data_IF_341749318762
#
_entry.id   IF_341749318762
#
_cell.length_a   1.000
_cell.length_b   1.000
_cell.length_c   1.000
_cell.angle_alpha   90.00
_cell.angle_beta   90.00
_cell.angle_gamma   90.00
#
_symmetry.space_group_name_H-M   'P 1'
#
loop_
_entity.id
_entity.type
_entity.pdbx_description
1 polymer ?
#
# COMPACT_ATOMS: atom_id res chain seq x y z
N UNK A 1 9.62 1.73 -18.82
CA UNK A 1 10.74 2.12 -18.18
C UNK A 1 11.95 2.57 -18.86
N UNK A 2 11.72 3.79 -18.80
CA UNK A 2 13.03 4.47 -19.21
C UNK A 2 14.21 4.34 -18.03
N UNK A 3 15.78 3.44 -18.65
CA UNK A 3 16.38 3.42 -17.79
C UNK A 3 17.15 4.76 -17.40
N UNK A 4 16.77 4.81 -15.91
CA UNK A 4 17.07 5.99 -14.76
C UNK A 4 19.22 5.99 -15.22
N UNK A 5 19.38 5.06 -15.46
CA UNK A 5 21.17 4.81 -15.93
C UNK A 5 21.17 5.96 -17.27
N UNK A 6 19.87 6.40 -18.56
CA UNK A 6 20.01 7.29 -19.60
C UNK A 6 19.97 8.42 -19.38
N UNK A 7 19.51 9.13 -18.16
CA UNK A 7 19.27 10.64 -17.71
C UNK A 7 20.78 11.21 -17.56
N UNK A 8 21.41 10.14 -17.11
CA UNK A 8 22.88 10.82 -16.54
C UNK A 8 23.78 10.77 -17.22
N UNK A 9 23.79 9.87 -18.79
CA UNK A 9 24.03 10.03 -19.84
C UNK A 9 24.30 11.34 -20.77
N UNK A 10 23.65 12.44 -20.69
CA UNK A 10 23.31 13.51 -21.49
C UNK A 10 24.65 14.52 -20.53
N UNK A 11 25.49 15.03 -21.33
CA UNK A 11 25.74 16.58 -20.83
C UNK A 11 24.82 17.38 -20.61
N UNK A 12 25.22 18.42 -19.76
CA UNK A 12 24.22 19.38 -19.14
C UNK A 12 24.82 20.82 -19.33
N UNK A 13 24.29 21.90 -19.39
CA UNK A 13 24.93 22.94 -19.32
C UNK A 13 25.82 23.38 -17.89
N UNK A 14 25.41 22.84 -17.41
CA UNK A 14 25.86 23.11 -15.35
C UNK A 14 26.88 22.28 -15.96
N UNK A 15 27.37 20.97 -16.55
CA UNK A 15 28.41 19.86 -16.31
C UNK A 15 30.20 20.85 -16.73
N UNK A 16 30.46 20.63 -15.40
CA UNK A 16 31.98 20.96 -15.65
C UNK A 16 33.04 20.08 -16.69
N UNK A 17 33.64 20.97 -17.38
CA UNK A 17 34.68 20.01 -18.52
C UNK A 17 36.26 19.95 -17.99
N UNK A 18 36.27 18.90 -18.08
CA UNK A 18 37.96 18.80 -18.26
C UNK A 18 38.40 18.14 -19.63
N UNK A 19 39.67 18.73 -20.02
CA UNK A 19 39.96 17.87 -21.41
C UNK A 19 41.69 17.10 -20.53
N UNK A 20 41.82 16.13 -20.73
CA UNK A 20 42.92 15.26 -20.51
C UNK A 20 44.05 15.25 -21.75
N UNK A 21 45.45 15.39 -21.63
CA UNK A 21 46.16 14.33 -22.61
C UNK A 21 46.33 12.56 -22.74
N UNK A 22 46.99 12.12 -23.39
CA UNK A 22 47.12 10.91 -23.58
C UNK A 22 48.04 10.36 -22.41
N UNK A 23 48.22 11.23 -21.29
CA UNK A 23 49.09 10.84 -19.99
C UNK A 23 48.31 11.39 -18.42
N UNK A 24 47.01 11.19 -18.80
CA UNK A 24 45.55 11.30 -18.01
C UNK A 24 46.04 13.08 -17.09
N UNK A 25 46.92 13.94 -18.03
CA UNK A 25 47.41 15.61 -17.30
C UNK A 25 45.94 16.51 -17.47
N UNK A 26 45.52 17.06 -17.02
CA UNK A 26 44.75 18.20 -17.12
C UNK A 26 45.42 19.31 -18.46
N UNK A 27 45.04 19.12 -19.37
CA UNK A 27 45.24 20.05 -20.42
C UNK A 27 44.18 21.44 -20.51
N UNK A 28 43.30 21.43 -19.83
CA UNK A 28 41.98 22.48 -19.78
C UNK A 28 41.10 21.98 -18.57
N UNK A 29 40.48 23.09 -17.84
CA UNK A 29 39.28 22.75 -16.95
C UNK A 29 38.31 24.34 -17.22
N UNK A 30 37.29 23.73 -17.52
CA UNK A 30 36.02 24.88 -17.10
C UNK A 30 35.74 25.15 -16.11
N UNK A 31 35.56 26.84 -16.26
CA UNK A 31 35.32 27.13 -15.06
C UNK A 31 33.82 26.54 -14.13
N UNK A 32 33.32 25.83 -14.41
CA UNK A 32 32.17 24.66 -13.63
C UNK A 32 33.07 23.55 -13.01
N UNK A 33 33.90 23.10 -14.03
CA UNK A 33 35.05 22.17 -13.37
C UNK A 33 35.61 22.59 -12.22
N UNK A 34 36.09 23.20 -12.50
CA UNK A 34 37.07 24.08 -11.27
C UNK A 34 36.37 24.67 -9.99
N UNK A 35 35.21 24.71 -10.05
CA UNK A 35 34.01 25.11 -9.36
C UNK A 35 33.56 23.79 -8.58
N UNK A 36 33.35 22.90 -8.91
CA UNK A 36 33.22 21.42 -8.75
C UNK A 36 34.35 21.28 -7.79
N UNK A 37 35.76 20.79 -8.22
CA UNK A 37 37.00 20.57 -7.55
C UNK A 37 36.83 21.26 -6.30
N UNK A 38 36.95 22.19 -6.40
CA UNK A 38 36.82 23.49 -5.08
C UNK A 38 35.93 22.84 -4.57
N UNK A 39 34.52 22.37 -4.75
CA UNK A 39 33.51 21.82 -3.52
C UNK A 39 34.32 20.54 -2.91
N UNK A 40 35.00 19.99 -4.13
CA UNK A 40 35.74 18.72 -2.76
C UNK A 40 36.78 18.53 -2.68
N UNK A 41 37.22 20.14 -1.97
CA UNK A 41 38.61 20.61 -0.98
C UNK A 41 39.90 20.60 -2.25
N UNK A 42 39.72 20.73 -3.46
CA UNK A 42 41.37 21.10 -4.39
C UNK A 42 41.34 22.17 -4.40
N UNK A 43 41.99 23.13 -4.67
CA UNK A 43 42.18 23.96 -4.56
C UNK A 43 43.81 24.65 -5.19
N UNK A 44 44.32 23.77 -5.62
CA UNK A 44 45.13 24.05 -6.42
C UNK A 44 45.16 23.75 -8.21
N UNK A 45 46.25 25.00 -8.55
CA UNK A 45 46.14 24.92 -9.96
C UNK A 45 45.97 23.09 -10.79
N UNK A 46 44.89 23.21 -11.88
CA UNK A 46 44.50 22.39 -12.23
C UNK A 46 45.24 21.64 -13.59
N UNK A 47 45.55 22.79 -14.41
CA UNK A 47 46.60 22.84 -15.42
C UNK A 47 47.91 22.09 -15.56
N UNK A 48 48.15 21.24 -16.05
CA UNK A 48 49.41 20.61 -16.16
C UNK A 48 49.56 19.39 -15.00
N UNK A 49 48.36 19.09 -13.70
CA UNK A 49 48.29 18.47 -12.36
C UNK A 49 47.56 17.25 -13.50
N UNK A 50 48.11 16.20 -12.96
CA UNK A 50 47.38 14.62 -12.73
C UNK A 50 46.22 14.60 -12.22
N UNK A 51 45.42 13.84 -13.06
CA UNK A 51 43.87 13.63 -11.97
C UNK A 51 44.02 13.10 -10.44
N UNK A 52 44.89 12.08 -10.92
CA UNK A 52 45.54 11.47 -9.48
C UNK A 52 46.01 12.36 -7.85
N UNK A 53 46.97 13.31 -8.97
CA UNK A 53 47.64 14.04 -8.05
C UNK A 53 46.69 15.21 -7.63
N UNK A 54 45.13 15.39 -8.11
CA UNK A 54 44.57 16.71 -7.62
C UNK A 54 43.66 15.63 -6.70
N UNK A 55 43.29 14.75 -6.62
CA UNK A 55 42.99 13.99 -5.42
C UNK A 55 41.85 13.15 -5.64
N UNK A 56 41.38 13.23 -7.45
CA UNK A 56 40.77 12.27 -8.03
C UNK A 56 40.63 10.77 -7.96
N UNK A 57 39.86 9.83 -7.93
CA UNK A 57 40.25 8.94 -8.43
C UNK A 57 40.02 8.20 -9.53
N UNK A 58 41.03 7.42 -10.08
CA UNK A 58 41.54 7.63 -11.85
C UNK A 58 40.33 6.21 -12.21
N UNK A 59 39.59 5.93 -11.49
CA UNK A 59 38.93 4.36 -11.90
C UNK A 59 38.32 4.73 -13.74
N UNK A 60 37.66 5.54 -13.73
CA UNK A 60 37.05 5.80 -14.78
C UNK A 60 37.48 6.67 -16.03
N UNK A 61 38.74 6.84 -15.72
CA UNK A 61 39.75 7.52 -16.78
C UNK A 61 40.53 6.08 -17.16
N UNK A 62 40.87 5.28 -15.98
CA UNK A 62 42.20 4.48 -16.63
C UNK A 62 40.96 3.07 -17.51
N UNK A 63 39.71 2.90 -16.84
CA UNK A 63 39.40 2.32 -17.48
C UNK A 63 38.78 2.69 -18.98
N UNK A 64 38.57 3.80 -19.02
CA UNK A 64 38.18 4.25 -20.56
C UNK A 64 39.10 4.67 -21.12
N UNK A 65 40.51 4.47 -20.85
CA UNK A 65 41.76 4.36 -21.55
C UNK A 65 41.81 3.10 -22.23
N UNK A 66 42.07 2.43 -20.82
CA UNK A 66 41.80 0.97 -21.32
C UNK A 66 41.32 0.16 -22.51
N UNK A 67 40.14 0.48 -22.28
CA UNK A 67 38.66 -0.07 -22.93
C UNK A 67 38.27 0.45 -24.34
N UNK A 68 39.16 1.88 -24.29
CA UNK A 68 38.67 2.61 -25.35
C UNK A 68 37.05 2.92 -25.66
N UNK A 69 36.20 2.90 -24.61
CA UNK A 69 34.58 3.24 -24.69
C UNK A 69 34.74 4.55 -23.36
N UNK A 70 33.48 4.59 -23.41
CA UNK A 70 33.19 5.65 -22.34
C UNK A 70 33.17 5.42 -20.90
N UNK A 71 33.54 5.67 -20.06
CA UNK A 71 33.71 5.23 -18.14
C UNK A 71 32.80 6.34 -17.73
N UNK A 72 32.21 5.97 -16.25
CA UNK A 72 31.85 6.84 -15.42
C UNK A 72 31.59 6.27 -14.08
N UNK A 73 32.27 7.34 -13.06
CA UNK A 73 32.05 6.91 -11.60
C UNK A 73 31.65 8.25 -10.84
N UNK A 74 31.26 7.38 -9.96
CA UNK A 74 30.50 8.61 -8.74
C UNK A 74 31.13 8.46 -7.57
N UNK A 75 31.99 10.00 -7.43
CA UNK A 75 33.08 9.96 -5.73
C UNK A 75 32.36 10.64 -5.12
N UNK A 76 32.29 10.30 -3.74
CA UNK A 76 31.21 11.13 -2.39
C UNK A 76 32.53 10.85 -1.49
N UNK A 77 32.30 12.71 -1.40
CA UNK A 77 33.47 13.44 -0.68
C UNK A 77 32.67 13.96 0.47
N UNK A 78 33.25 13.14 1.69
CA UNK A 78 32.54 13.16 3.63
C UNK A 78 30.82 13.26 3.06
N UNK A 79 30.07 13.81 4.14
CA UNK A 79 28.92 13.12 4.18
C UNK A 79 27.89 13.81 3.14
N UNK A 80 28.14 15.06 2.18
CA UNK A 80 27.45 15.88 1.79
C UNK A 80 27.41 16.20 0.20
N UNK A 81 29.14 15.81 -0.37
CA UNK A 81 29.38 16.18 -1.40
C UNK A 81 29.38 14.64 -2.04
N UNK A 82 28.66 15.35 -3.31
CA UNK A 82 29.02 13.68 -4.64
C UNK A 82 29.53 14.31 -5.77
N UNK A 83 29.98 13.88 -6.45
CA UNK A 83 30.10 14.28 -8.22
C UNK A 83 30.26 13.15 -8.70
N UNK A 84 29.58 13.17 -9.75
CA UNK A 84 29.74 11.88 -11.00
C UNK A 84 30.77 12.59 -12.18
N UNK A 85 31.91 11.20 -12.27
CA UNK A 85 32.48 11.49 -13.20
C UNK A 85 32.34 10.97 -14.37
N UNK A 86 32.32 11.35 -15.82
CA UNK A 86 32.37 10.45 -17.29
C UNK A 86 33.47 11.01 -17.97
N UNK A 87 34.19 10.16 -18.04
CA UNK A 87 35.23 10.05 -19.21
C UNK A 87 35.42 9.44 -20.88
N UNK A 88 35.13 10.47 -21.52
CA UNK A 88 34.84 9.47 -22.60
C UNK A 88 36.42 9.78 -23.63
N UNK A 89 37.10 8.69 -23.94
CA UNK A 89 38.19 8.85 -24.61
C UNK A 89 38.22 9.56 -25.85
N UNK A 90 39.00 10.33 -26.44
CA UNK A 90 39.48 10.77 -27.47
C UNK A 90 40.23 9.80 -28.28
N UNK A 91 40.29 9.44 -29.62
CA UNK A 91 40.75 8.14 -30.57
C UNK A 91 41.22 8.98 -31.11
N UNK A 92 42.27 8.65 -31.99
CA UNK A 92 42.89 8.60 -33.21
C UNK A 92 43.65 7.52 -33.71
N UNK A 93 43.73 6.89 -34.62
CA UNK A 93 44.08 6.04 -35.26
C UNK A 93 43.82 4.49 -34.35
N UNK A 94 42.81 4.46 -33.57
CA UNK A 94 42.54 3.63 -32.64
C UNK A 94 43.49 3.69 -31.37
N UNK A 95 44.20 4.42 -31.32
CA UNK A 95 45.31 5.10 -29.94
C UNK A 95 44.44 6.19 -28.85
N UNK A 96 44.50 5.83 -27.74
CA UNK A 96 43.84 7.39 -27.15
C UNK A 96 44.68 8.40 -27.33
N UNK A 97 44.38 9.33 -27.53
CA UNK A 97 45.18 11.00 -27.72
C UNK A 97 44.99 11.94 -26.48
N UNK A 98 43.73 11.62 -25.85
CA UNK A 98 42.97 12.50 -24.52
C UNK A 98 41.87 11.80 -24.30
N UNK A 99 41.26 12.30 -23.16
CA UNK A 99 40.14 12.44 -22.83
C UNK A 99 39.16 13.77 -23.34
N UNK A 100 38.35 13.65 -22.88
CA UNK A 100 37.24 14.76 -22.15
C UNK A 100 36.04 14.11 -21.26
N UNK A 101 36.38 14.71 -20.06
CA UNK A 101 35.71 14.42 -18.82
C UNK A 101 34.64 15.53 -18.19
N UNK A 102 33.35 15.10 -17.94
CA UNK A 102 32.48 15.65 -17.28
C UNK A 102 32.23 15.26 -15.99
N UNK A 103 32.23 16.76 -15.34
CA UNK A 103 32.15 16.67 -13.91
C UNK A 103 30.92 17.25 -13.59
N UNK A 104 30.05 16.44 -13.21
CA UNK A 104 28.37 17.07 -12.22
C UNK A 104 28.41 16.86 -10.81
N UNK A 105 28.22 17.85 -10.43
CA UNK A 105 27.24 18.04 -8.94
C UNK A 105 26.08 17.36 -8.97
N UNK A 106 26.22 16.27 -7.92
CA UNK A 106 25.24 15.59 -7.70
C UNK A 106 24.75 15.28 -6.59
N UNK A 107 25.28 16.57 -5.60
CA UNK A 107 24.89 16.35 -4.20
C UNK A 107 23.72 16.43 -3.58
N UNK A 108 22.91 17.57 -4.88
CA UNK A 108 21.42 17.64 -4.06
C UNK A 108 20.68 16.40 -4.88
N UNK A 109 20.83 15.91 -5.94
CA UNK A 109 20.15 15.28 -6.01
C UNK A 109 20.04 13.82 -5.05
N UNK A 110 21.40 13.19 -4.58
CA UNK A 110 21.86 12.43 -3.72
C UNK A 110 20.92 12.86 -2.68
N UNK A 111 21.08 14.11 -1.99
CA UNK A 111 20.39 14.65 -0.90
C UNK A 111 18.61 14.40 -0.92
N UNK A 112 18.11 14.56 -1.98
CA UNK A 112 16.66 14.70 -2.29
C UNK A 112 16.48 12.74 -2.40
N UNK A 113 17.45 12.17 -2.68
CA UNK A 113 17.22 10.91 -2.76
C UNK A 113 16.99 9.68 -1.54
N UNK A 114 17.91 10.25 -0.80
CA UNK A 114 18.26 9.97 0.96
C UNK A 114 17.25 10.61 1.73
N UNK A 115 16.72 12.01 1.31
CA UNK A 115 15.65 12.43 2.54
C UNK A 115 14.32 11.15 1.68
N UNK A 116 13.93 11.02 0.70
CA UNK A 116 12.89 10.05 -0.02
C UNK A 116 12.88 9.13 0.25
N UNK A 117 14.03 8.38 0.56
CA UNK A 117 14.40 6.73 1.23
C UNK A 117 14.40 6.88 2.83
N UNK A 118 14.29 7.94 3.42
CA UNK A 118 14.28 8.10 5.11
C UNK A 118 12.94 8.29 5.57
N UNK A 119 12.17 8.85 4.14
CA UNK A 119 10.53 8.92 4.68
C UNK A 119 9.80 8.13 4.02
N UNK A 120 10.58 7.15 3.83
CA UNK A 120 9.69 6.24 3.10
C UNK A 120 10.24 4.84 4.39
N UNK A 121 11.41 4.95 4.89
CA UNK A 121 11.46 4.31 5.54
C UNK A 121 10.39 4.33 6.98
N UNK A 122 10.47 5.96 7.39
CA UNK A 122 9.48 6.54 8.55
C UNK A 122 8.01 6.30 8.37
N UNK A 123 7.84 6.24 6.99
CA UNK A 123 6.06 5.92 6.76
C UNK A 123 6.02 4.34 7.27
N UNK A 124 6.89 3.34 6.62
CA UNK A 124 6.60 1.92 7.15
C UNK A 124 6.93 1.87 8.19
N UNK A 125 7.83 2.72 9.08
CA UNK A 125 7.54 2.20 10.52
C UNK A 125 6.30 2.64 11.47
N UNK A 126 6.21 3.72 10.80
CA UNK A 126 4.42 4.37 11.53
C UNK A 126 3.46 3.05 11.39
N UNK A 127 3.47 2.57 9.95
CA UNK A 127 2.57 1.77 9.92
C UNK A 127 2.60 0.07 10.38
N UNK A 128 4.18 -0.24 10.75
CA UNK A 128 4.46 -1.16 11.90
C UNK A 128 3.77 -0.78 13.14
N UNK A 129 4.17 0.14 13.54
CA UNK A 129 4.12 0.36 14.69
C UNK A 129 2.34 0.69 15.27
N UNK A 130 1.65 1.23 14.27
CA UNK A 130 0.01 1.16 13.99
C UNK A 130 -0.70 -0.59 14.56
N UNK A 131 0.40 -0.96 13.20
CA UNK A 131 0.13 -1.92 13.48
C UNK A 131 -0.27 -3.44 14.54
N UNK A 132 1.43 -3.12 15.45
CA UNK A 132 1.31 -3.27 16.77
C UNK A 132 0.89 -3.58 17.78
N UNK A 133 0.38 -1.69 17.67
CA UNK A 133 -0.39 -1.27 19.30
C UNK A 133 -2.11 -1.92 18.72
N UNK A 134 -2.53 -2.04 17.45
CA UNK A 134 -3.61 -2.43 16.94
C UNK A 134 -3.79 -4.23 17.79
N UNK A 135 -2.47 -4.95 16.89
CA UNK A 135 -2.98 -6.27 17.67
C UNK A 135 -2.90 -6.18 19.32
N UNK A 136 -2.15 -5.76 19.87
CA UNK A 136 -2.31 -5.34 21.34
C UNK A 136 -3.25 -5.31 21.84
N UNK A 137 -4.13 -4.00 21.21
CA UNK A 137 -5.76 -3.44 21.49
C UNK A 137 -6.40 -5.27 21.17
N UNK A 138 -6.28 -5.45 20.25
CA UNK A 138 -7.01 -6.54 20.31
C UNK A 138 -7.03 -8.01 20.86
N UNK A 139 -5.71 -7.87 21.54
CA UNK A 139 -5.66 -9.04 22.22
C UNK A 139 -6.11 -8.50 23.93
N UNK A 140 -6.34 -7.81 24.31
CA UNK A 140 -6.75 -7.13 24.90
C UNK A 140 -8.07 -7.22 25.09
N UNK A 141 -9.05 -6.88 24.33
CA UNK A 141 -10.41 -6.68 23.82
C UNK A 141 -10.82 -8.34 24.55
N UNK A 142 -10.39 -9.10 23.34
CA UNK A 142 -10.11 -10.57 23.68
C UNK A 142 -10.21 -11.14 24.96
N UNK A 143 -8.97 -10.75 25.95
CA UNK A 143 -8.63 -11.21 26.75
C UNK A 143 -10.19 -10.86 28.20
N UNK A 144 -10.81 -9.72 28.11
CA UNK A 144 -11.54 -9.01 28.39
C UNK A 144 -13.05 -9.29 28.18
N UNK A 145 -13.40 -9.94 27.01
CA UNK A 145 -14.56 -10.49 26.37
C UNK A 145 -14.82 -12.17 27.13
N UNK A 146 -13.91 -12.67 27.17
CA UNK A 146 -13.52 -14.12 27.45
C UNK A 146 -13.53 -13.82 29.18
N UNK A 147 -13.33 -12.98 30.05
CA UNK A 147 -13.53 -12.93 31.24
C UNK A 147 -15.03 -12.23 31.71
N UNK A 148 -15.73 -11.67 30.79
CA UNK A 148 -17.41 -11.13 30.87
C UNK A 148 -17.59 -12.54 30.96
N UNK A 149 -19.08 -12.34 31.79
CA UNK A 149 -20.73 -13.72 31.73
C UNK A 149 -20.88 -13.37 30.24
N UNK A 150 -21.52 -14.34 29.57
CA UNK A 150 -22.48 -14.39 28.17
C UNK A 150 -23.64 -12.99 28.20
N UNK A 151 -23.46 -11.98 27.19
CA UNK A 151 -24.60 -11.01 27.20
C UNK A 151 -23.81 -10.19 26.44
N UNK A 152 -24.49 -8.73 26.33
CA UNK A 152 -24.26 -7.67 25.33
C UNK A 152 -23.18 -7.55 25.55
N UNK A 153 -22.20 -7.11 26.61
CA UNK A 153 -21.09 -6.62 26.65
C UNK A 153 -20.35 -7.18 26.53
N UNK A 154 -20.44 -8.89 26.21
CA UNK A 154 -19.34 -9.83 25.79
C UNK A 154 -18.89 -9.33 24.66
N UNK A 155 -20.48 -9.48 23.56
CA UNK A 155 -20.46 -9.61 22.26
C UNK A 155 -20.26 -7.98 21.81
N UNK A 156 -20.41 -7.06 22.39
CA UNK A 156 -19.69 -5.07 21.85
C UNK A 156 -18.21 -5.44 22.43
N UNK A 157 -17.51 -6.29 22.90
CA UNK A 157 -15.79 -6.21 22.86
C UNK A 157 -15.58 -7.03 21.46
N UNK A 158 -16.54 -8.41 21.66
CA UNK A 158 -16.30 -9.55 20.21
C UNK A 158 -16.58 -8.27 19.36
N UNK A 159 -17.06 -7.51 18.99
CA UNK A 159 -17.50 -6.60 17.80
C UNK A 159 -16.21 -5.97 17.95
N UNK A 160 -16.00 -5.15 18.86
CA UNK A 160 -15.05 -4.46 18.83
C UNK A 160 -13.73 -5.05 18.77
N UNK A 161 -13.53 -5.85 18.73
CA UNK A 161 -11.94 -6.97 18.64
C UNK A 161 -12.23 -6.96 17.30
N UNK A 162 -12.92 -7.95 16.33
CA UNK A 162 -13.17 -7.75 15.31
C UNK A 162 -12.89 -5.95 14.30
N UNK A 163 -13.20 -5.28 14.17
CA UNK A 163 -13.37 -3.89 14.00
C UNK A 163 -11.72 -3.72 13.83
N UNK A 164 -11.24 -3.74 15.43
CA UNK A 164 -9.65 -3.43 15.47
C UNK A 164 -8.37 -4.46 14.36
N UNK A 165 -8.99 -5.39 14.20
CA UNK A 165 -8.22 -6.79 13.35
C UNK A 165 -8.33 -6.27 12.24
N UNK A 166 -9.70 -5.85 11.66
CA UNK A 166 -9.85 -4.99 9.87
C UNK A 166 -9.25 -4.17 10.25
N UNK A 167 -9.07 -2.94 10.77
CA UNK A 167 -8.02 -2.21 10.67
C UNK A 167 -6.30 -2.90 10.92
N UNK A 168 -6.08 -3.65 11.42
CA UNK A 168 -4.87 -3.97 11.85
C UNK A 168 -4.06 -4.96 10.40
N UNK A 169 -4.85 -5.31 9.38
CA UNK A 169 -5.15 -6.29 7.69
C UNK A 169 -4.79 -5.13 7.05
N UNK A 170 -5.68 -4.13 7.45
CA UNK A 170 -4.90 -3.01 6.19
C UNK A 170 -3.64 -2.47 6.62
N UNK A 171 -3.10 -1.95 7.92
CA UNK A 171 -2.11 -1.14 7.95
C UNK A 171 -0.97 -2.68 7.66
N UNK A 172 -1.15 -3.79 8.02
CA UNK A 172 -0.46 -4.71 7.39
C UNK A 172 0.46 -4.63 5.93
N UNK A 173 -0.82 -4.70 5.40
CA UNK A 173 -0.31 -4.45 3.41
C UNK A 173 -0.14 -3.66 3.60
N UNK A 174 -0.26 -2.21 3.71
CA UNK A 174 0.48 -0.48 3.99
C UNK A 174 2.29 -0.72 4.41
N UNK A 175 2.08 -1.65 5.24
CA UNK A 175 3.80 -1.92 5.86
C UNK A 175 4.44 -2.47 4.50
N UNK A 176 4.18 -3.05 3.81
CA UNK A 176 4.69 -3.59 2.79
C UNK A 176 5.26 -2.68 1.59
N UNK A 177 4.27 -1.97 1.50
CA UNK A 177 4.58 -0.38 0.46
C UNK A 177 4.97 0.64 0.87
N UNK A 178 5.46 1.23 -0.19
CA UNK A 178 6.53 2.95 -0.15
C UNK A 178 4.71 3.76 -0.11
N UNK A 179 3.65 3.13 -0.65
CA UNK A 179 3.13 4.22 -1.53
C UNK A 179 1.88 4.07 0.14
N UNK A 180 1.14 5.54 0.17
CA UNK A 180 0.11 5.59 0.61
C UNK A 180 -1.37 5.06 0.19
N UNK A 181 -1.21 4.18 -0.57
CA UNK A 181 -2.20 3.00 -1.47
C UNK A 181 -1.86 1.79 -1.15
N UNK A 182 -3.27 1.20 -1.81
CA UNK A 182 -3.38 -0.04 -1.10
C UNK A 182 -4.14 -1.40 -2.03
N UNK A 183 -3.96 -2.22 -2.95
CA UNK A 183 -4.33 -2.95 -3.41
C UNK A 183 -5.57 -3.65 -2.66
N UNK A 184 -6.66 -3.41 -2.90
CA UNK A 184 -7.87 -3.97 -1.91
C UNK A 184 -8.19 -5.63 -2.52
N UNK A 185 -7.87 -6.07 -3.17
CA UNK A 185 -8.46 -7.12 -3.50
C UNK A 185 -7.04 -8.25 -2.72
N UNK A 186 -5.89 -7.43 -2.30
CA UNK A 186 -4.97 -8.37 -1.29
C UNK A 186 -5.17 -8.03 0.45
N UNK A 187 -6.36 -7.10 0.47
CA UNK A 187 -7.16 -7.39 1.72
C UNK A 187 -8.16 -8.01 2.00
N UNK A 188 -9.02 -8.20 0.98
CA UNK A 188 -10.27 -8.95 1.01
C UNK A 188 -10.28 -9.96 1.09
N UNK A 189 -9.04 -11.14 0.98
CA UNK A 189 -9.01 -13.14 1.33
C UNK A 189 -9.13 -12.81 2.89
N UNK A 190 -8.39 -11.60 3.91
CA UNK A 190 -7.56 -11.83 5.06
C UNK A 190 -9.45 -11.53 5.66
N UNK A 191 -10.03 -10.89 4.85
CA UNK A 191 -11.55 -10.43 5.74
C UNK A 191 -12.53 -11.29 5.50
N UNK A 192 -12.49 -12.07 4.75
CA UNK A 192 -13.22 -12.87 4.31
C UNK A 192 -12.84 -14.47 5.12
N UNK A 193 -11.95 -14.88 5.16
CA UNK A 193 -11.35 -15.61 6.26
C UNK A 193 -11.65 -15.03 7.67
N UNK A 194 -11.65 -13.68 8.04
CA UNK A 194 -11.86 -13.71 9.47
C UNK A 194 -13.79 -13.43 9.72
N UNK A 195 -14.36 -13.40 8.54
CA UNK A 195 -15.83 -13.47 8.89
C UNK A 195 -16.53 -15.20 8.57
N UNK A 196 -15.88 -15.82 8.09
CA UNK A 196 -15.96 -17.55 7.86
C UNK A 196 -16.00 -18.08 9.02
N UNK A 197 -14.35 -17.46 10.16
CA UNK A 197 -14.44 -17.67 11.23
C UNK A 197 -15.19 -17.93 12.86
N UNK A 198 -16.55 -16.90 12.34
CA UNK A 198 -17.35 -17.00 12.91
C UNK A 198 -18.74 -18.21 13.18
N UNK A 199 -18.42 -18.58 11.91
CA UNK A 199 -19.53 -19.71 11.43
C UNK A 199 -19.32 -20.88 12.38
N UNK A 200 -20.41 -21.45 12.65
CA UNK A 200 -20.30 -22.64 13.68
C UNK A 200 -20.23 -23.69 12.88
N UNK A 201 -20.00 -25.29 13.09
CA UNK A 201 -20.19 -26.50 12.57
C UNK A 201 -22.23 -26.27 12.96
N UNK A 202 -22.86 -25.86 13.06
CA UNK A 202 -24.14 -26.41 13.10
C UNK A 202 -25.22 -24.83 12.12
N UNK A 203 -23.86 -23.89 12.11
CA UNK A 203 -24.63 -22.39 11.06
C UNK A 203 -23.19 -22.59 9.89
N UNK A 204 -22.98 -22.94 9.19
CA UNK A 204 -21.76 -23.09 8.25
C UNK A 204 -21.92 -22.19 7.73
N UNK A 205 -21.14 -21.04 7.45
CA UNK A 205 -21.00 -19.75 6.81
C UNK A 205 -19.93 -19.82 5.58
N UNK A 206 -20.73 -19.21 4.16
CA UNK A 206 -19.35 -19.71 3.30
C UNK A 206 -19.41 -18.28 2.13
N UNK A 207 -18.32 -17.42 2.36
CA UNK A 207 -18.27 -16.10 1.88
C UNK A 207 -17.68 -16.36 0.43
N UNK A 208 -17.90 -15.84 -0.78
CA UNK A 208 -17.36 -15.26 -1.78
C UNK A 208 -17.17 -14.53 -2.36
N UNK A 209 -16.50 -13.94 -3.07
CA UNK A 209 -16.20 -12.87 -3.68
C UNK A 209 -15.93 -12.30 -4.76
N UNK A 210 -16.36 -11.54 -6.00
CA UNK A 210 -16.08 -11.39 -7.35
C UNK A 210 -15.79 -9.44 -7.44
N UNK A 211 -14.91 -9.46 -8.72
CA UNK A 211 -14.98 -8.39 -9.19
C UNK A 211 -13.38 -7.77 -8.84
N UNK A 212 -13.13 -6.51 -8.57
CA UNK A 212 -11.77 -5.72 -8.17
C UNK A 212 -12.22 -4.56 -8.06
N UNK A 213 -11.83 -3.82 -6.62
CA UNK A 213 -11.66 -2.54 -6.30
C UNK A 213 -10.23 -1.63 -7.13
N UNK A 214 -9.44 -2.93 -6.76
CA UNK A 214 -8.07 -1.96 -7.41
C UNK A 214 -7.00 -1.39 -6.27
N UNK A 215 -6.42 -0.55 -6.59
CA UNK A 215 -5.65 0.56 -6.02
C UNK A 215 -6.53 1.82 -5.27
N UNK A 216 -6.78 1.65 -3.69
CA UNK A 216 -7.16 2.34 -3.54
C UNK A 216 -5.95 3.45 -1.98
N UNK A 217 -6.57 4.93 -1.70
CA UNK A 217 -5.92 5.40 -0.87
C UNK A 217 -6.56 4.75 0.82
N UNK A 218 -5.47 5.03 1.23
CA UNK A 218 -5.36 4.14 2.62
C UNK A 218 -6.59 4.95 3.38
N UNK A 219 -7.04 5.91 3.43
CA UNK A 219 -8.36 6.87 3.92
C UNK A 219 -9.50 5.98 3.77
N UNK A 220 -9.10 5.53 2.49
CA UNK A 220 -10.57 4.73 1.96
C UNK A 220 -11.01 3.42 2.11
N UNK A 221 -9.24 2.65 2.30
CA UNK A 221 -9.36 1.12 2.78
C UNK A 221 -9.56 0.73 3.71
N UNK A 222 -9.07 1.69 4.65
CA UNK A 222 -9.55 1.25 5.75
C UNK A 222 -10.75 1.14 6.56
N UNK A 223 -11.73 2.70 6.07
CA UNK A 223 -13.07 2.95 6.53
C UNK A 223 -13.76 1.31 5.98
N UNK A 224 -13.35 1.55 4.18
CA UNK A 224 -13.75 0.20 3.44
C UNK A 224 -13.86 -1.12 4.03
N UNK A 225 -12.82 -1.46 4.17
CA UNK A 225 -12.31 -3.10 5.45
C UNK A 225 -13.51 -2.89 6.78
N UNK A 226 -13.48 -1.72 7.34
CA UNK A 226 -14.39 -2.14 8.73
C UNK A 226 -15.99 -2.34 8.11
N UNK A 227 -16.17 -1.55 7.18
CA UNK A 227 -17.61 -1.58 6.55
C UNK A 227 -18.13 -3.19 5.46
N UNK A 228 -17.43 -3.48 5.08
CA UNK A 228 -17.57 -4.68 4.50
C UNK A 228 -17.38 -5.73 5.14
N UNK A 229 -16.20 -6.05 6.60
CA UNK A 229 -16.29 -6.57 7.89
C UNK A 229 -17.59 -6.83 8.34
N UNK A 230 -17.95 -5.38 8.94
CA UNK A 230 -19.48 -5.08 9.54
C UNK A 230 -20.85 -6.15 8.66
N UNK A 231 -20.59 -5.57 7.32
CA UNK A 231 -21.75 -6.21 6.46
C UNK A 231 -21.19 -7.88 6.22
N UNK A 232 -20.22 -8.33 6.34
CA UNK A 232 -20.16 -10.14 6.42
C UNK A 232 -20.76 -10.40 7.69
N UNK A 233 -20.30 -10.07 8.52
CA UNK A 233 -20.67 -10.72 10.27
C UNK A 233 -22.26 -10.51 10.46
N UNK A 234 -23.14 -9.26 10.23
CA UNK A 234 -24.45 -9.28 9.68
C UNK A 234 -24.89 -10.11 9.22
N UNK A 235 -24.49 -10.87 8.04
CA UNK A 235 -24.74 -11.74 7.46
C UNK A 235 -24.57 -12.32 8.19
N UNK A 236 -24.26 -13.23 8.27
CA UNK A 236 -23.56 -14.46 9.23
C UNK A 236 -24.34 -14.80 11.04
N UNK A 237 -24.73 -13.39 11.69
CA UNK A 237 -25.01 -13.32 12.37
C UNK A 237 -26.64 -13.36 12.75
N UNK A 238 -27.50 -12.52 11.45
CA UNK A 238 -28.61 -12.46 11.59
C UNK A 238 -29.66 -13.40 10.30
N UNK A 239 -28.86 -13.73 9.37
CA UNK A 239 -29.05 -13.92 8.00
C UNK A 239 -29.14 -15.23 8.16
N UNK A 240 -30.44 -15.92 8.95
CA UNK A 240 -30.94 -17.91 9.43
C UNK A 240 -31.21 -17.99 7.61
N UNK A 241 -30.14 -18.96 7.61
CA UNK A 241 -30.80 -19.93 5.70
C UNK A 241 -32.49 -20.11 5.60
N UNK A 242 -32.75 -19.34 3.97
CA UNK A 242 -34.19 -19.73 4.50
C UNK A 242 -34.42 -21.20 4.63
N UNK A 243 -35.71 -21.27 5.20
CA UNK A 243 -35.95 -22.82 5.46
C UNK A 243 -35.79 -23.36 6.26
N UNK A 244 -35.29 -23.02 7.36
CA UNK A 244 -35.17 -23.15 8.95
C UNK A 244 -36.25 -22.40 9.81
N UNK A 245 -37.31 -23.49 10.24
CA UNK A 245 -38.16 -22.89 10.92
C UNK A 245 -37.67 -21.80 12.14
N UNK A 246 -38.67 -20.89 12.65
CA UNK A 246 -38.18 -19.80 13.25
C UNK A 246 -38.32 -20.09 14.94
N UNK A 247 -39.37 -21.54 14.97
CA UNK A 247 -39.87 -22.75 16.10
C UNK A 247 -38.79 -22.78 16.54
N UNK A 248 -37.14 -23.25 15.82
CA UNK A 248 -35.73 -23.85 16.31
C UNK A 248 -35.40 -23.37 17.38
N UNK A 249 -35.40 -22.16 17.24
CA UNK A 249 -34.96 -20.83 18.29
C UNK A 249 -35.44 -20.78 19.68
N UNK A 250 -36.74 -21.19 19.98
CA UNK A 250 -37.50 -21.59 20.91
C UNK A 250 -37.79 -22.06 21.56
N UNK A 251 -37.09 -23.59 21.73
CA UNK A 251 -37.06 -24.48 22.40
C UNK A 251 -38.70 -25.29 22.59
N UNK A 252 -39.12 -24.98 21.47
CA UNK A 252 -40.73 -25.89 21.56
C UNK A 252 -40.41 -27.36 21.17
N UNK A 253 -40.20 -28.40 22.12
CA UNK A 253 -39.79 -29.52 21.63
C UNK A 253 -40.94 -30.34 21.91
N UNK A 254 -41.43 -31.62 20.00
CA UNK A 254 -41.59 -32.56 20.41
C UNK A 254 -42.25 -32.80 18.98
N UNK A 255 -42.52 -32.03 18.18
CA UNK A 255 -42.97 -32.34 16.69
C UNK A 255 -41.72 -32.00 15.97
N UNK A 256 -40.77 -31.41 15.67
CA UNK A 256 -39.37 -30.82 15.28
C UNK A 256 -38.70 -32.42 15.21
N UNK A 257 -38.25 -33.71 15.55
CA UNK A 257 -37.54 -34.16 15.68
C UNK A 257 -36.83 -34.87 14.65
N UNK A 258 -37.35 -34.60 13.38
CA UNK A 258 -37.62 -35.09 12.11
C UNK A 258 -37.07 -34.35 11.06
N UNK A 259 -37.65 -33.30 11.69
CA UNK A 259 -36.94 -31.94 10.56
C UNK A 259 -35.58 -31.82 11.50
N UNK A 260 -35.15 -31.74 12.72
CA UNK A 260 -34.17 -31.55 13.08
C UNK A 260 -32.62 -32.47 12.69
N UNK A 261 -33.34 -33.75 12.62
CA UNK A 261 -32.39 -34.92 12.54
C UNK A 261 -32.05 -34.67 10.90
N UNK A 262 -33.19 -34.28 9.98
CA UNK A 262 -32.31 -33.97 8.44
C UNK A 262 -31.33 -32.74 8.23
N UNK A 263 -31.63 -31.70 9.05
CA UNK A 263 -30.78 -30.68 9.51
C UNK A 263 -29.84 -30.70 10.01
N UNK A 264 -29.75 -31.80 10.92
CA UNK A 264 -28.13 -32.30 11.62
C UNK A 264 -27.55 -32.78 10.53
N UNK A 265 -27.98 -33.65 9.93
CA UNK A 265 -27.07 -34.40 8.28
C UNK A 265 -26.44 -33.59 7.57
N UNK A 266 -27.61 -32.44 6.97
CA UNK A 266 -26.89 -31.82 5.98
C UNK A 266 -26.90 -30.16 6.44
N UNK A 267 -26.80 -29.48 7.29
CA UNK A 267 -26.86 -28.10 7.65
C UNK A 267 -26.82 -27.03 6.58
N UNK A 268 -28.09 -26.40 6.73
CA UNK A 268 -28.12 -25.20 5.97
C UNK A 268 -27.30 -24.42 5.48
N UNK A 269 -25.89 -24.19 4.52
CA UNK A 269 -25.32 -23.26 4.41
C UNK A 269 -25.48 -21.45 4.43
N UNK A 270 -25.48 -21.16 4.88
CA UNK A 270 -25.29 -19.59 4.58
C UNK A 270 -23.99 -19.09 4.05
N UNK A 271 -25.09 -18.88 2.74
CA UNK A 271 -24.49 -17.98 1.78
C UNK A 271 -24.08 -16.83 1.86
N UNK A 272 -23.00 -16.36 1.87
CA UNK A 272 -22.42 -14.43 1.15
C UNK A 272 -21.52 -13.88 -0.18
N UNK A 273 -22.49 -13.34 -0.82
CA UNK A 273 -21.73 -12.95 -1.85
C UNK A 273 -21.48 -11.61 -1.65
N UNK A 274 -19.96 -10.82 -2.06
CA UNK A 274 -19.30 -9.81 -1.94
C UNK A 274 -18.87 -9.81 -3.64
N UNK A 275 -19.63 -8.39 -4.32
CA UNK A 275 -19.16 -7.91 -5.61
C UNK A 275 -18.60 -6.65 -5.57
N UNK A 276 -17.17 -6.48 -6.01
CA UNK A 276 -16.64 -5.40 -6.12
C UNK A 276 -16.52 -4.64 -7.82
N UNK A 277 -17.32 -3.50 -7.90
CA UNK A 277 -17.47 -2.98 -9.31
C UNK A 277 -16.44 -1.86 -9.27
N UNK A 278 -15.35 -1.35 -9.84
CA UNK A 278 -14.89 -0.19 -10.22
C UNK A 278 -15.57 0.57 -11.17
N UNK A 279 -15.69 1.52 -11.37
CA UNK A 279 -16.15 2.76 -12.92
C UNK A 279 -15.88 3.86 -12.58
N UNK A 280 -14.27 3.90 -13.56
CA UNK A 280 -13.91 5.33 -13.28
C UNK A 280 -13.43 5.82 -11.78
N UNK A 281 -13.66 6.97 -11.22
CA UNK A 281 -13.73 7.07 -9.75
C UNK A 281 -15.09 6.95 -8.75
N UNK A 282 -15.70 6.07 -8.89
CA UNK A 282 -16.98 5.07 -8.24
C UNK A 282 -16.32 3.53 -7.80
N UNK A 283 -17.23 3.40 -6.69
CA UNK A 283 -16.84 1.70 -6.22
C UNK A 283 -17.91 1.50 -6.03
N UNK A 284 -18.27 0.69 -6.45
CA UNK A 284 -19.79 -0.26 -6.19
C UNK A 284 -19.54 -1.63 -5.57
N UNK A 285 -20.35 -1.75 -4.11
CA UNK A 285 -19.71 -2.57 -3.80
C UNK A 285 -21.17 -4.09 -3.00
N UNK A 286 -21.13 -4.77 -3.59
CA UNK A 286 -22.81 -5.23 -2.69
C UNK A 286 -22.14 -6.31 -2.17
N UNK A 287 -23.03 -6.76 -1.06
CA UNK A 287 -22.57 -7.35 -0.09
C UNK A 287 -24.38 -8.39 -0.07
N UNK A 288 -24.13 -9.88 -0.56
CA UNK A 288 -25.55 -10.34 -0.52
C UNK A 288 -25.57 -11.26 0.26
N UNK A 289 -26.59 -11.81 1.24
CA UNK A 289 -26.82 -13.54 1.70
C UNK A 289 -27.99 -14.14 1.41
N UNK A 290 -28.33 -15.43 1.39
CA UNK A 290 -29.41 -16.09 1.16
C UNK A 290 -30.48 -16.49 2.09
N UNK A 291 -30.19 -15.40 3.26
CA UNK A 291 -31.18 -15.55 4.41
C UNK A 291 -32.31 -15.27 4.48
N UNK A 292 -32.96 -14.90 5.60
CA UNK A 292 -34.50 -14.52 5.47
C UNK A 292 -34.64 -13.06 4.84
N UNK A 293 -33.35 -12.25 4.76
CA UNK A 293 -33.91 -10.57 4.66
C UNK A 293 -34.20 -10.25 5.87
N UNK A 294 -34.47 -8.70 5.80
CA UNK A 294 -35.21 -7.78 6.38
C UNK A 294 -36.12 -7.47 6.43
N UNK A 295 -36.75 -7.17 8.02
CA UNK A 295 -37.87 -6.84 8.19
C UNK A 295 -38.76 -6.25 7.51
N UNK A 296 -39.89 -6.34 6.99
CA UNK A 296 -40.70 -5.07 5.53
C UNK A 296 -40.94 -4.16 6.48
N UNK A 297 -40.92 -3.46 7.65
CA UNK A 297 -40.32 -1.99 8.11
C UNK A 297 -38.92 -1.46 8.56
N UNK A 298 -38.20 -2.33 7.91
CA UNK A 298 -36.49 -1.65 8.25
C UNK A 298 -36.30 -0.63 7.67
N UNK A 299 -35.70 0.04 8.03
CA UNK A 299 -35.11 1.76 7.26
C UNK A 299 -33.16 1.58 7.86
N UNK A 300 -32.72 1.56 7.46
CA UNK A 300 -31.04 1.86 8.12
C UNK A 300 -31.15 3.00 8.71
N UNK A 301 -32.14 4.17 8.92
CA UNK A 301 -31.87 5.30 9.51
C UNK A 301 -32.47 4.88 10.89
N UNK A 302 -33.30 3.92 11.04
CA UNK A 302 -34.04 3.95 12.75
C UNK A 302 -33.77 2.54 12.81
N UNK A 303 -32.06 1.99 12.21
CA UNK A 303 -31.64 0.81 12.80
C UNK A 303 -30.81 0.96 14.95
N UNK A 304 -31.45 0.32 15.74
CA UNK A 304 -30.51 0.61 16.61
C UNK A 304 -29.18 -0.18 17.20
N UNK A 305 -29.15 -0.77 16.03
CA UNK A 305 -27.89 -1.88 15.73
C UNK A 305 -26.22 -1.21 15.79
N UNK A 306 -25.27 -1.58 16.99
CA UNK A 306 -24.01 -0.50 16.38
C UNK A 306 -23.48 -0.83 15.22
N UNK A 307 -23.44 -2.02 14.70
CA UNK A 307 -22.56 -2.04 13.17
C UNK A 307 -23.36 -1.31 12.93
N UNK A 308 -24.79 -1.44 12.24
CA UNK A 308 -25.30 -0.71 11.43
C UNK A 308 -25.36 1.08 11.30
N UNK A 309 -25.43 0.93 12.42
CA UNK A 309 -25.08 2.76 12.95
C UNK A 309 -23.61 3.14 12.66
N UNK A 310 -22.09 2.40 12.47
CA UNK A 310 -21.00 2.42 12.46
C UNK A 310 -20.86 2.50 10.54
N UNK A 311 -21.31 1.51 10.19
CA UNK A 311 -21.27 1.24 8.77
C UNK A 311 -21.85 3.07 8.31
N UNK A 312 -23.31 3.38 8.48
CA UNK A 312 -23.47 4.38 8.07
C UNK A 312 -22.66 5.59 8.16
N UNK A 313 -22.29 5.72 9.23
CA UNK A 313 -21.24 6.55 9.83
C UNK A 313 -20.03 6.71 8.66
N UNK A 314 -19.32 5.60 8.86
CA UNK A 314 -18.39 5.11 8.03
C UNK A 314 -18.54 5.59 6.22
N UNK A 315 -19.91 5.49 6.01
CA UNK A 315 -20.12 5.39 4.13
C UNK A 315 -20.29 7.09 4.32
N UNK A 316 -21.11 7.59 5.23
CA UNK A 316 -21.81 8.93 4.99
C UNK A 316 -20.02 10.10 5.25
N UNK A 317 -19.51 9.74 6.48
CA UNK A 317 -18.41 10.71 7.08
C UNK A 317 -17.27 10.66 6.09
N UNK A 318 -16.58 9.11 6.03
CA UNK A 318 -15.07 8.73 5.59
C UNK A 318 -15.39 8.77 4.75
N UNK A 319 -16.07 7.92 3.76
CA UNK A 319 -16.00 7.25 2.60
C UNK A 319 -16.73 8.18 1.58
N UNK A 320 -17.87 9.30 2.08
CA UNK A 320 -18.73 10.09 1.19
C UNK A 320 -19.49 9.36 0.13
N UNK A 321 -19.32 8.52 0.33
CA UNK A 321 -20.57 7.40 -0.52
C UNK A 321 -22.60 7.31 -0.03
N UNK A 322 -22.72 6.72 -0.47
CA UNK A 322 -24.57 6.19 -0.04
C UNK A 322 -23.93 4.43 0.36
N UNK A 323 -25.05 4.40 1.00
CA UNK A 323 -25.88 2.88 1.35
C UNK A 323 -27.64 2.30 0.89
N UNK A 324 -27.65 1.42 0.54
CA UNK A 324 -28.70 1.37 0.63
C UNK A 324 -28.77 -0.25 0.88
N UNK A 325 -30.21 -0.61 1.06
CA UNK A 325 -30.36 -2.06 1.35
C UNK A 325 -32.11 -2.46 1.45
N UNK A 326 -32.06 -3.74 0.64
CA UNK A 326 -33.03 -4.23 0.13
C UNK A 326 -33.21 -5.54 0.38
N UNK A 327 -34.06 -6.66 -0.39
CA UNK A 327 -34.41 -8.02 0.13
C UNK A 327 -34.33 -8.06 -1.41
N UNK A 328 -33.80 -9.18 -1.63
CA UNK A 328 -34.03 -9.96 -3.12
C UNK A 328 -33.27 -11.44 -2.77
N UNK A 329 -34.31 -11.93 -2.13
CA UNK A 329 -34.20 -13.49 -2.23
C UNK A 329 -33.06 -13.87 -0.81
N UNK A 330 -33.02 -12.78 0.26
CA UNK A 330 -32.43 -12.62 1.44
C UNK A 330 -31.75 -10.96 1.28
N UNK A 331 -30.53 -10.79 1.81
CA UNK A 331 -30.37 -9.30 2.12
C UNK A 331 -29.65 -9.24 1.35
N UNK A 332 -29.81 -7.64 0.13
CA UNK A 332 -28.88 -7.20 -0.80
C UNK A 332 -28.14 -5.81 0.08
N UNK A 333 -26.86 -5.55 0.63
CA UNK A 333 -26.23 -4.05 0.82
C UNK A 333 -26.01 -3.80 -0.77
N UNK A 334 -26.10 -2.42 -1.02
CA UNK A 334 -25.31 -2.09 -2.17
C UNK A 334 -24.95 -0.47 -1.63
N UNK A 335 -23.28 -0.24 -1.53
CA UNK A 335 -22.40 0.71 -1.13
C UNK A 335 -22.30 1.64 -2.88
N UNK A 336 -22.46 2.46 -2.73
CA UNK A 336 -22.10 3.53 -3.68
C UNK A 336 -21.21 4.61 -3.56
N UNK A 337 -19.06 4.44 -3.57
CA UNK A 337 -18.30 4.87 -2.93
C UNK A 337 -17.39 5.82 -4.19
N UNK A 338 -17.26 7.45 -3.85
CA UNK A 338 -16.10 7.83 -4.73
C UNK A 338 -15.07 7.88 -4.37
N UNK A 339 -14.13 7.75 -5.32
CA UNK A 339 -12.64 6.98 -5.40
C UNK A 339 -11.99 7.81 -5.86
N UNK A 340 -11.63 8.91 -5.72
CA UNK A 340 -10.75 9.94 -6.62
C UNK A 340 -9.72 8.68 -7.32
N UNK A 341 -9.40 9.05 -8.40
CA UNK A 341 -7.67 8.73 -8.65
C UNK A 341 -6.98 9.12 -8.04
N UNK A 342 -5.73 9.07 -7.57
CA UNK A 342 -4.48 9.84 -7.38
C UNK A 342 -4.03 10.73 -8.04
N UNK A 343 -4.40 12.28 -8.13
CA UNK A 343 -3.73 13.30 -8.96
C UNK A 343 -2.36 13.18 -9.51
N UNK A 344 -2.17 12.49 -10.68
CA UNK A 344 -0.76 13.01 -11.34
C UNK A 344 -0.32 14.57 -11.19
N UNK A 345 -1.34 15.11 -10.45
CA UNK A 345 -0.53 16.46 -10.54
C UNK A 345 0.51 16.72 -10.12
N UNK A 346 1.71 16.52 -10.23
CA UNK A 346 2.60 16.86 -9.73
C UNK A 346 3.98 17.45 -10.96
N UNK A 347 3.81 17.24 -11.79
CA UNK A 347 4.52 17.64 -13.29
C UNK A 347 4.19 18.93 -13.91
N UNK A 348 3.63 19.91 -12.71
CA UNK A 348 3.83 21.68 -13.50
C UNK A 348 3.93 22.27 -12.16
N UNK A 349 4.91 22.60 -11.96
CA UNK A 349 5.16 23.58 -11.06
C UNK A 349 7.18 23.91 -11.04
#
# INVERSE_FOLDING_TARGET
>A
PVDEDSVTEVPRVGDGVLVLDASARIDYASPNAVNAMHRMGVYSGLEGVRLDEAGLAQSAVSLAYQTKLPAAEELVFGSDTAVGIRCVPLLDHGSVTGSLVLVRDVSDLRRRDRLLLSKDAAIREVHHRVKNNLQTISSLLRIQSRRMPEGEGRHALEESERRVRSIAVVHEILSRDTTDEVDFNDILPSLVRMAEDLGSPDHPVRISYTGAAGQLPAAVATPLAVVITELMQNAAEHAMPAGVPASVSSGAHEAASEQIRALSENPPVLLVEVELHREDDRLRVFVRDNGIGLPPDFTIDNTSSLGLSIVRGLVGTQLGGTISMRNDGGTVVELDIPVEEASEDLESL
#
